data_IF_577702434412
#
_entry.id   IF_577702434412
#
_cell.length_a   1.000
_cell.length_b   1.000
_cell.length_c   1.000
_cell.angle_alpha   90.00
_cell.angle_beta   90.00
_cell.angle_gamma   90.00
#
_symmetry.space_group_name_H-M   'P 1'
#
loop_
_entity.id
_entity.type
_entity.pdbx_description
1 polymer ?
#
# COMPACT_ATOMS: atom_id res chain seq x y z
N UNK A 1 6.83 -31.13 -34.61
CA UNK A 1 6.96 -30.74 -33.89
C UNK A 1 6.32 -29.80 -33.45
N UNK A 2 5.27 -29.88 -32.42
CA UNK A 2 3.75 -28.68 -32.29
C UNK A 2 4.53 -27.84 -30.96
N UNK A 3 4.43 -26.59 -30.95
CA UNK A 3 5.43 -26.00 -30.63
C UNK A 3 4.44 -25.08 -29.81
N UNK A 4 3.72 -25.31 -28.58
CA UNK A 4 2.76 -24.75 -27.51
C UNK A 4 3.34 -23.87 -26.92
N UNK A 5 2.99 -22.40 -27.63
CA UNK A 5 3.85 -21.29 -26.81
C UNK A 5 2.39 -20.73 -26.21
N UNK A 6 2.59 -21.18 -24.54
CA UNK A 6 2.19 -20.81 -23.43
C UNK A 6 1.28 -19.40 -23.73
N UNK A 7 0.50 -18.70 -23.63
CA UNK A 7 0.44 -17.04 -24.04
C UNK A 7 -0.05 -17.21 -22.37
N UNK A 8 1.26 -16.42 -21.51
CA UNK A 8 1.24 -15.65 -20.78
C UNK A 8 0.16 -14.77 -20.25
N UNK A 9 -0.73 -15.48 -19.77
CA UNK A 9 -1.68 -14.18 -18.97
C UNK A 9 -1.35 -12.73 -18.11
N UNK A 10 -1.13 -12.09 -19.29
CA UNK A 10 -0.85 -10.31 -18.56
C UNK A 10 -1.99 -10.20 -17.42
N UNK A 11 -1.15 -9.76 -16.40
CA UNK A 11 -2.22 -10.31 -14.92
C UNK A 11 -3.03 -8.57 -15.53
N UNK A 12 -3.95 -7.94 -15.53
CA UNK A 12 -4.39 -6.95 -15.15
C UNK A 12 -3.35 -6.26 -14.25
N UNK A 13 -2.85 -5.09 -15.17
CA UNK A 13 -2.40 -3.80 -14.42
C UNK A 13 -3.64 -3.30 -13.54
N UNK A 14 -3.19 -3.76 -12.23
CA UNK A 14 -4.03 -2.96 -11.34
C UNK A 14 -3.85 -0.64 -11.47
N UNK A 15 -4.72 -0.29 -12.03
CA UNK A 15 -3.73 1.30 -11.98
C UNK A 15 -3.55 1.67 -10.85
N UNK A 16 -2.31 1.40 -11.13
CA UNK A 16 -1.34 2.05 -9.90
C UNK A 16 -1.74 3.56 -10.22
N UNK A 17 -2.62 4.25 -9.65
CA UNK A 17 -2.36 5.73 -9.35
C UNK A 17 -0.99 6.04 -8.55
N UNK A 18 -0.25 7.07 -9.88
CA UNK A 18 0.84 7.71 -8.96
C UNK A 18 0.45 8.34 -7.86
N UNK A 19 0.61 7.80 -6.99
CA UNK A 19 0.62 8.48 -5.11
C UNK A 19 1.10 9.12 -5.28
N UNK A 20 0.90 11.02 -4.67
CA UNK A 20 2.18 12.40 -4.49
C UNK A 20 2.90 12.11 -3.46
N UNK A 21 2.16 11.57 -2.33
CA UNK A 21 2.61 11.75 -0.80
C UNK A 21 1.78 10.71 -0.32
N UNK A 22 2.92 10.58 0.57
CA UNK A 22 1.84 9.68 1.94
C UNK A 22 3.04 10.42 3.16
N UNK A 23 1.42 10.21 4.05
CA UNK A 23 2.15 10.91 5.18
C UNK A 23 1.14 9.57 6.38
N UNK A 24 2.05 9.70 7.78
CA UNK A 24 1.71 9.06 9.18
C UNK A 24 2.26 10.01 9.97
N UNK A 25 0.66 9.53 10.17
CA UNK A 25 0.85 10.93 11.62
C UNK A 25 1.16 11.88 11.75
N UNK A 26 0.86 12.93 10.56
CA UNK A 26 1.62 14.11 10.51
C UNK A 26 3.52 14.06 9.62
N UNK A 27 3.80 12.87 9.62
CA UNK A 27 4.83 12.89 9.26
C UNK A 27 5.09 12.10 7.60
N UNK A 28 6.10 13.15 6.59
CA UNK A 28 5.45 12.75 5.23
C UNK A 28 6.82 11.19 5.50
N UNK A 29 6.38 10.43 4.61
CA UNK A 29 7.07 9.33 4.12
C UNK A 29 7.71 9.35 2.86
N UNK A 30 8.67 8.88 2.90
CA UNK A 30 9.65 9.04 2.02
C UNK A 30 9.18 7.11 1.08
N UNK A 31 7.99 6.46 0.52
CA UNK A 31 7.39 5.89 0.26
C UNK A 31 8.25 5.78 -1.18
N UNK A 32 8.66 4.17 -1.65
CA UNK A 32 8.79 3.79 -2.97
C UNK A 32 7.87 3.81 -3.60
N UNK A 33 6.76 3.47 -2.89
CA UNK A 33 5.64 2.67 -3.25
C UNK A 33 4.83 2.23 -2.48
N UNK A 34 3.51 2.00 -2.77
CA UNK A 34 2.65 1.71 -1.60
C UNK A 34 1.24 1.28 -2.49
N UNK A 35 0.69 -0.16 -2.01
CA UNK A 35 -0.61 -0.71 -2.74
C UNK A 35 -2.07 -0.58 -1.14
N UNK A 36 -2.69 -0.39 -2.08
CA UNK A 36 -3.76 -0.13 -0.92
C UNK A 36 -4.49 -2.01 -1.79
N UNK A 37 -4.54 -3.44 -1.18
CA UNK A 37 -5.68 -4.33 -1.41
C UNK A 37 -6.59 -4.94 -0.86
N UNK A 38 -7.34 -5.57 -0.61
CA UNK A 38 -8.59 -6.31 0.02
C UNK A 38 -8.24 -7.44 0.43
N UNK A 39 -8.06 -8.21 1.30
CA UNK A 39 -7.62 -9.66 1.74
C UNK A 39 -8.83 -10.45 1.56
N UNK A 40 -8.35 -11.43 1.41
CA UNK A 40 -9.71 -12.79 0.90
C UNK A 40 -10.94 -12.70 2.44
N UNK A 41 -10.82 -12.36 3.23
CA UNK A 41 -11.53 -11.90 4.08
C UNK A 41 -12.67 -10.37 4.40
N UNK A 42 -11.99 -9.91 3.24
CA UNK A 42 -12.63 -8.55 3.00
C UNK A 42 -11.91 -7.27 3.51
N UNK A 43 -11.10 -7.83 4.83
CA UNK A 43 -10.70 -6.55 5.24
C UNK A 43 -9.71 -5.54 4.48
N UNK A 44 -9.44 -4.56 4.34
CA UNK A 44 -8.27 -3.57 3.30
C UNK A 44 -6.77 -3.99 3.95
N UNK A 45 -5.97 -3.96 2.83
CA UNK A 45 -4.49 -4.01 3.47
C UNK A 45 -3.36 -2.93 2.72
N UNK A 46 -3.20 -2.23 3.69
CA UNK A 46 -2.49 -0.78 3.35
C UNK A 46 -0.85 -1.50 3.20
N UNK A 47 -0.11 -1.80 1.84
CA UNK A 47 1.45 -2.12 2.13
C UNK A 47 2.15 -1.24 2.00
N UNK A 48 3.17 -0.34 2.41
CA UNK A 48 3.74 0.43 2.27
C UNK A 48 4.81 0.08 2.14
N UNK A 49 5.88 0.26 1.12
CA UNK A 49 7.26 0.16 0.68
C UNK A 49 8.00 1.11 0.82
N UNK A 50 9.28 1.18 1.48
CA UNK A 50 10.31 2.51 2.15
C UNK A 50 11.72 1.59 1.45
N UNK A 51 12.69 2.70 1.67
CA UNK A 51 14.58 1.97 1.23
C UNK A 51 14.58 1.83 2.86
N UNK A 52 14.08 2.93 3.71
CA UNK A 52 14.50 3.18 5.12
C UNK A 52 13.66 2.95 6.04
N UNK A 53 14.18 2.19 6.96
CA UNK A 53 13.12 1.97 8.42
C UNK A 53 12.62 4.02 8.67
N UNK A 54 11.04 3.57 8.72
CA UNK A 54 9.99 4.79 8.94
C UNK A 54 9.65 4.55 9.90
N UNK A 55 10.08 5.06 11.84
CA UNK A 55 9.71 4.76 13.17
C UNK A 55 8.46 5.45 13.12
N UNK A 56 7.66 6.55 12.06
CA UNK A 56 6.03 6.58 11.94
C UNK A 56 5.27 5.51 11.61
N UNK A 57 5.97 4.33 11.14
CA UNK A 57 5.28 3.18 10.93
C UNK A 57 5.01 1.99 11.80
N UNK A 58 6.04 2.49 12.97
CA UNK A 58 6.03 0.94 13.38
C UNK A 58 4.95 1.19 14.75
N UNK A 59 4.09 2.35 14.92
CA UNK A 59 2.85 2.72 15.76
C UNK A 59 2.05 1.70 15.88
N UNK A 60 0.96 1.40 16.59
CA UNK A 60 0.17 -0.10 16.38
C UNK A 60 -1.28 0.89 16.04
N UNK A 61 -1.31 2.13 15.72
CA UNK A 61 -2.15 2.38 15.24
C UNK A 61 -1.91 3.89 14.42
N UNK A 62 -2.07 4.37 13.01
CA UNK A 62 -1.34 4.89 12.04
C UNK A 62 -2.19 5.86 11.33
N UNK A 63 -2.49 7.20 11.42
CA UNK A 63 -3.57 8.04 10.50
C UNK A 63 -2.33 8.18 9.33
N UNK A 64 -3.06 7.61 8.25
CA UNK A 64 -2.33 7.97 6.96
C UNK A 64 -3.16 8.96 6.06
N UNK A 65 -2.50 9.48 5.64
CA UNK A 65 -2.87 10.90 4.23
C UNK A 65 -1.96 10.60 3.13
N UNK A 66 -3.20 9.81 2.39
CA UNK A 66 -2.50 9.48 0.99
C UNK A 66 -3.38 10.43 0.04
N UNK A 67 -2.38 11.05 -0.82
CA UNK A 67 -2.44 12.15 -1.73
C UNK A 67 -2.43 11.60 -3.04
N UNK A 68 -3.12 11.37 -4.05
CA UNK A 68 -3.64 10.84 -5.15
C UNK A 68 -3.49 12.20 -5.89
N UNK A 69 -3.26 11.99 -7.88
CA UNK A 69 -3.54 12.82 -8.28
C UNK A 69 -4.91 13.58 -8.31
N UNK A 70 -6.04 13.32 -7.79
CA UNK A 70 -7.67 13.28 -7.68
C UNK A 70 -7.94 14.03 -6.77
N UNK A 71 -7.78 13.30 -5.27
CA UNK A 71 -8.13 13.32 -4.20
C UNK A 71 -6.94 12.98 -2.97
N UNK A 72 -7.40 13.36 -2.00
CA UNK A 72 -6.58 13.08 -0.67
C UNK A 72 -7.46 12.31 -0.24
N UNK A 73 -6.78 11.14 0.31
CA UNK A 73 -7.63 10.20 0.74
C UNK A 73 -7.18 9.80 2.76
N UNK A 74 -7.79 10.03 3.70
CA UNK A 74 -7.25 9.59 5.26
C UNK A 74 -8.06 8.64 5.72
N UNK A 75 -7.08 7.99 6.02
CA UNK A 75 -7.18 6.73 6.69
C UNK A 75 -6.94 6.16 7.97
N UNK A 76 -7.58 5.04 8.50
CA UNK A 76 -6.73 4.61 9.74
C UNK A 76 -6.03 3.60 9.65
N UNK A 77 -4.71 3.01 10.04
CA UNK A 77 -4.62 1.93 9.54
C UNK A 77 -4.21 1.28 11.16
N UNK A 78 -3.88 0.16 10.93
CA UNK A 78 -3.44 -1.02 12.25
C UNK A 78 -2.52 -1.79 11.59
N UNK A 79 -1.17 -1.70 12.47
CA UNK A 79 0.06 -2.06 12.01
C UNK A 79 0.00 -3.65 12.32
N UNK A 80 -0.26 -4.33 11.14
CA UNK A 80 -0.15 -6.33 11.14
C UNK A 80 1.46 -6.53 11.39
N UNK A 81 2.39 -6.41 10.37
CA UNK A 81 3.74 -6.70 10.12
C UNK A 81 4.50 -5.88 9.26
N UNK A 82 5.86 -6.07 9.29
CA UNK A 82 6.83 -5.27 8.68
C UNK A 82 7.97 -6.11 8.04
N UNK A 83 8.07 -6.86 6.77
CA UNK A 83 8.91 -7.64 6.48
C UNK A 83 10.00 -6.67 5.66
N UNK A 84 11.27 -7.48 6.07
CA UNK A 84 12.04 -6.71 5.55
C UNK A 84 12.41 -7.64 4.13
N UNK A 85 12.85 -6.90 2.99
CA UNK A 85 13.48 -7.41 1.87
C UNK A 85 14.54 -6.63 2.03
N UNK A 86 15.67 -7.74 0.82
CA UNK A 86 17.05 -6.91 0.72
C UNK A 86 17.10 -5.70 0.15
N UNK A 87 16.25 -5.29 -0.27
CA UNK A 87 16.64 -3.46 -1.02
C UNK A 87 15.47 -3.00 -0.25
N UNK A 88 14.48 -3.13 0.61
CA UNK A 88 13.06 -2.42 0.61
C UNK A 88 12.51 -3.13 2.10
N UNK A 89 12.08 -1.84 2.97
CA UNK A 89 10.84 -3.09 3.95
C UNK A 89 9.73 -2.47 3.32
N UNK A 90 8.64 -3.31 3.57
CA UNK A 90 7.29 -3.51 3.46
C UNK A 90 6.42 -3.44 4.46
N UNK A 91 5.88 -2.06 5.26
CA UNK A 91 4.89 -2.38 6.17
C UNK A 91 3.74 -2.67 5.84
N UNK A 92 3.10 -3.31 6.23
CA UNK A 92 1.44 -3.37 6.23
C UNK A 92 0.81 -3.34 7.35
N UNK A 93 -0.08 -2.95 6.95
CA UNK A 93 -1.48 -2.46 7.80
C UNK A 93 -2.87 -2.72 7.17
N UNK A 94 -3.83 -3.26 8.01
CA UNK A 94 -4.99 -3.67 8.30
C UNK A 94 -5.68 -1.97 8.28
N UNK A 95 -6.38 -1.66 7.52
CA UNK A 95 -7.25 -0.30 7.42
C UNK A 95 -8.41 -0.52 7.64
N UNK A 96 -9.15 0.27 8.67
CA UNK A 96 -10.24 -0.02 9.27
C UNK A 96 -11.69 1.15 8.78
N UNK A 97 -11.27 1.97 7.76
CA UNK A 97 -12.45 2.43 6.84
C UNK A 97 -11.69 2.75 5.07
N UNK A 98 -12.91 1.14 4.28
CA UNK A 98 -12.46 1.62 3.05
C UNK A 98 -13.59 2.32 2.26
N UNK A 99 -13.76 3.33 3.23
CA UNK A 99 -15.28 3.63 2.58
C UNK A 99 -14.93 5.20 1.64
N UNK A 100 -13.94 5.40 1.92
CA UNK A 100 -13.31 6.35 0.90
C UNK A 100 -12.89 6.75 -0.14
N UNK A 101 -12.30 5.21 -0.60
CA UNK A 101 -11.61 5.53 -2.02
C UNK A 101 -12.47 5.20 -3.04
N UNK A 102 -13.77 4.58 -2.95
CA UNK A 102 -15.06 4.31 -3.72
C UNK A 102 -15.75 5.49 -4.06
N UNK A 103 -15.98 7.03 -3.62
CA UNK A 103 -16.42 7.63 -3.86
C UNK A 103 -15.55 8.78 -4.59
#
# INVERSE_FOLDING_TARGET
>A
MFGIKKKDKKKKKVPTERFLSLKANDVQIEAINFSLTKNKDGTPRLEIRTRNVCESLHYEHVDFELKTSQKLIKVGGVFKEAINEKHFKVYVFDVDDYSQFYI
#
